data_IF_604959377180
#
_entry.id   IF_604959377180
#
_cell.length_a   1.000
_cell.length_b   1.000
_cell.length_c   1.000
_cell.angle_alpha   90.00
_cell.angle_beta   90.00
_cell.angle_gamma   90.00
#
_symmetry.space_group_name_H-M   'P 1'
#
loop_
_entity.id
_entity.type
_entity.pdbx_description
1 polymer ?
#
# COMPACT_ATOMS: atom_id res chain seq x y z
N UNK A 1 17.26 5.54 56.67
CA UNK A 1 18.10 5.98 55.41
C UNK A 1 17.16 4.77 54.64
N UNK A 2 16.41 5.55 53.59
CA UNK A 2 15.57 4.68 52.77
C UNK A 2 16.06 4.01 51.55
N UNK A 3 15.93 2.23 51.74
CA UNK A 3 15.98 2.14 50.39
C UNK A 3 15.31 1.00 50.13
N UNK A 4 14.38 1.66 49.20
CA UNK A 4 12.98 1.22 47.97
C UNK A 4 13.50 -0.27 47.23
N UNK A 5 13.37 -1.47 47.58
CA UNK A 5 13.52 -2.17 46.43
C UNK A 5 12.02 -2.41 45.58
N UNK A 6 12.21 -2.37 44.11
CA UNK A 6 11.14 -2.27 43.28
C UNK A 6 10.21 -3.58 43.51
N UNK A 7 8.75 -3.18 43.66
CA UNK A 7 7.84 -4.64 42.96
C UNK A 7 7.55 -4.86 41.59
N UNK A 8 8.55 -5.25 41.33
CA UNK A 8 7.95 -5.97 39.54
C UNK A 8 6.27 -5.55 39.52
N UNK A 9 5.88 -4.58 38.76
CA UNK A 9 4.68 -4.91 38.15
C UNK A 9 4.31 -5.38 36.97
N UNK A 10 3.79 -6.45 36.78
CA UNK A 10 3.18 -7.72 36.19
C UNK A 10 2.93 -6.81 35.00
N UNK A 11 2.63 -6.56 33.85
CA UNK A 11 2.29 -6.17 32.65
C UNK A 11 0.88 -6.89 32.42
N UNK A 12 -0.41 -6.57 32.33
CA UNK A 12 -1.45 -7.87 31.93
C UNK A 12 -1.76 -7.46 30.62
N UNK A 13 -1.36 -8.06 29.61
CA UNK A 13 -1.34 -7.94 28.13
C UNK A 13 -2.85 -8.54 28.40
N UNK A 14 -3.97 -7.76 28.05
CA UNK A 14 -5.43 -8.17 27.84
C UNK A 14 -5.22 -7.88 25.86
N UNK A 15 -5.79 -9.18 25.47
CA UNK A 15 -6.20 -8.53 23.88
C UNK A 15 -7.32 -7.81 23.51
N UNK A 16 -7.39 -6.53 23.26
CA UNK A 16 -8.53 -5.59 23.02
C UNK A 16 -9.29 -5.73 21.62
N UNK A 17 -10.42 -6.68 21.40
CA UNK A 17 -10.82 -7.46 20.46
C UNK A 17 -12.23 -6.15 20.26
N UNK A 18 -11.86 -4.98 18.81
CA UNK A 18 -12.72 -4.11 18.88
C UNK A 18 -14.47 -4.56 18.25
N UNK A 19 -14.94 -3.77 18.92
CA UNK A 19 -16.22 -4.23 19.18
C UNK A 19 -16.63 -3.29 18.11
N UNK A 20 -18.15 -3.80 17.68
CA UNK A 20 -18.94 -3.20 16.33
C UNK A 20 -19.56 -1.70 16.74
N UNK A 21 -18.75 -1.10 17.70
CA UNK A 21 -19.00 0.58 17.88
C UNK A 21 -18.13 1.30 18.17
N UNK A 22 -16.75 0.58 17.96
CA UNK A 22 -15.53 1.10 18.38
C UNK A 22 -15.45 0.89 16.31
N UNK A 23 -15.79 -0.26 15.59
CA UNK A 23 -15.80 0.32 14.16
C UNK A 23 -16.27 1.31 13.35
N UNK A 24 -17.34 1.62 14.11
CA UNK A 24 -18.80 2.27 13.86
C UNK A 24 -18.20 3.85 14.24
N UNK A 25 -17.45 3.72 15.48
CA UNK A 25 -16.31 5.76 15.49
C UNK A 25 -15.89 5.59 14.72
N UNK A 26 -14.76 4.61 14.68
CA UNK A 26 -13.85 4.34 13.66
C UNK A 26 -13.82 4.56 12.26
N UNK A 27 -15.26 4.57 11.76
CA UNK A 27 -15.31 4.95 10.37
C UNK A 27 -16.01 6.00 10.60
N UNK A 28 -16.79 6.91 11.33
CA UNK A 28 -17.16 8.63 11.40
C UNK A 28 -16.05 9.18 11.84
N UNK A 29 -14.96 8.56 12.24
CA UNK A 29 -13.67 9.31 12.68
C UNK A 29 -12.85 9.62 10.97
N UNK A 30 -13.07 8.43 10.37
CA UNK A 30 -12.99 8.35 9.08
C UNK A 30 -13.10 9.30 8.14
N UNK A 31 -14.61 9.35 7.93
CA UNK A 31 -15.78 9.98 7.13
C UNK A 31 -15.42 11.50 7.58
N UNK A 32 -15.39 12.09 8.60
CA UNK A 32 -15.51 13.09 9.71
C UNK A 32 -14.18 14.18 9.15
N UNK A 33 -12.95 13.18 9.59
CA UNK A 33 -11.36 13.63 9.64
C UNK A 33 -10.77 13.25 8.42
N UNK A 34 -10.72 12.47 7.40
CA UNK A 34 -10.13 12.08 5.87
C UNK A 34 -10.71 13.11 5.08
N UNK A 35 -12.06 13.85 5.44
CA UNK A 35 -12.03 14.98 4.82
C UNK A 35 -10.40 15.80 4.22
N UNK A 36 -9.62 15.77 5.01
CA UNK A 36 -8.05 16.04 5.09
C UNK A 36 -7.72 15.64 3.56
N UNK A 37 -8.13 14.55 2.87
CA UNK A 37 -7.52 14.13 1.68
C UNK A 37 -8.01 15.27 0.58
N UNK A 38 -9.13 16.08 0.44
CA UNK A 38 -9.30 17.13 -0.35
C UNK A 38 -8.21 18.55 -0.20
N UNK A 39 -7.82 18.10 1.34
CA UNK A 39 -7.49 19.52 2.13
C UNK A 39 -5.52 19.21 2.13
N UNK A 40 -5.44 18.31 2.15
CA UNK A 40 -3.92 17.82 1.69
C UNK A 40 -3.46 17.92 0.76
N UNK A 41 -4.33 16.66 -0.23
CA UNK A 41 -3.60 16.54 -1.41
C UNK A 41 -3.58 17.57 -2.65
N UNK A 42 -4.68 18.64 -2.29
CA UNK A 42 -4.53 19.89 -3.02
C UNK A 42 -3.36 20.37 -3.83
N UNK A 43 -2.49 20.01 -2.92
CA UNK A 43 -1.01 20.85 -3.54
C UNK A 43 0.12 19.72 -3.63
N UNK A 44 -0.49 18.25 -4.11
CA UNK A 44 0.29 17.22 -4.52
C UNK A 44 0.97 17.17 -6.00
N UNK A 45 2.20 17.63 -6.05
CA UNK A 45 2.83 18.39 -7.49
C UNK A 45 2.38 16.82 -8.24
N UNK A 46 2.50 16.92 -9.91
CA UNK A 46 2.59 16.34 -10.85
C UNK A 46 4.37 15.41 -10.58
N UNK A 47 4.52 14.22 -10.47
CA UNK A 47 5.65 13.26 -10.46
C UNK A 47 5.72 12.18 -11.23
N UNK A 48 7.29 11.93 -11.14
CA UNK A 48 7.57 10.64 -12.08
C UNK A 48 8.46 9.44 -10.85
N UNK A 49 7.69 8.37 -10.51
CA UNK A 49 8.33 7.39 -10.05
C UNK A 49 9.25 6.57 -11.10
N UNK A 50 10.55 5.99 -11.26
CA UNK A 50 11.09 4.76 -12.12
C UNK A 50 11.87 4.33 -10.70
N UNK A 51 11.28 3.05 -10.57
CA UNK A 51 11.79 2.04 -9.49
C UNK A 51 11.95 0.50 -10.35
N UNK A 52 13.26 0.02 -9.87
CA UNK A 52 13.12 -1.59 -9.73
C UNK A 52 13.05 -2.44 -8.61
N UNK A 53 12.28 -3.40 -9.03
CA UNK A 53 12.08 -4.44 -7.75
C UNK A 53 13.00 -5.90 -8.36
N UNK A 54 13.53 -6.65 -8.02
CA UNK A 54 14.07 -7.87 -7.89
C UNK A 54 13.47 -8.81 -6.65
N UNK A 55 12.68 -10.27 -7.48
CA UNK A 55 11.87 -10.86 -6.70
C UNK A 55 12.66 -12.56 -7.51
N UNK A 56 12.15 -13.28 -6.51
CA UNK A 56 12.36 -14.52 -7.20
C UNK A 56 11.73 -15.22 -8.68
N UNK A 57 11.75 -14.43 -8.88
CA UNK A 57 10.76 -14.79 -10.61
C UNK A 57 11.29 -13.70 -11.53
N UNK A 58 11.99 -13.18 -11.18
CA UNK A 58 12.82 -12.04 -12.15
C UNK A 58 12.86 -10.62 -11.87
N UNK A 59 12.93 -9.83 -12.42
CA UNK A 59 12.81 -8.08 -12.11
C UNK A 59 11.80 -7.58 -12.49
N UNK A 60 10.85 -6.18 -12.43
CA UNK A 60 10.19 -5.95 -12.22
C UNK A 60 10.79 -4.06 -12.58
N UNK A 61 10.73 -3.58 -13.61
CA UNK A 61 11.14 -2.32 -13.66
C UNK A 61 9.91 -1.19 -13.96
N UNK A 62 9.52 -0.16 -13.73
CA UNK A 62 8.64 0.61 -14.36
C UNK A 62 8.31 1.76 -13.97
N UNK A 63 7.75 2.88 -14.74
CA UNK A 63 7.64 4.23 -14.63
C UNK A 63 6.10 4.33 -14.43
N UNK A 64 5.71 5.14 -13.16
CA UNK A 64 4.67 5.63 -12.69
C UNK A 64 4.24 7.28 -12.57
N UNK A 65 3.55 7.69 -13.43
CA UNK A 65 2.88 8.86 -13.11
C UNK A 65 2.05 9.30 -12.22
N UNK A 66 2.09 10.32 -11.49
CA UNK A 66 1.09 10.69 -10.49
C UNK A 66 0.94 12.04 -10.75
N UNK A 67 -0.40 12.75 -10.26
CA UNK A 67 -0.58 13.62 -10.39
C UNK A 67 -1.98 14.09 -9.47
N UNK A 68 -1.91 15.09 -8.67
CA UNK A 68 -2.92 15.47 -7.86
C UNK A 68 -3.16 14.02 -6.36
N UNK A 69 -1.88 13.55 -6.33
CA UNK A 69 -1.97 11.65 -5.63
C UNK A 69 -2.94 10.43 -6.46
N UNK A 70 -2.80 10.38 -7.76
CA UNK A 70 -3.67 9.38 -8.38
C UNK A 70 -2.51 9.75 -9.23
N UNK A 71 -2.94 8.07 -9.91
CA UNK A 71 -1.92 7.30 -10.72
C UNK A 71 -2.52 7.79 -11.84
N UNK A 72 -1.99 8.46 -12.98
CA UNK A 72 -2.59 8.36 -14.24
C UNK A 72 -1.89 7.55 -15.31
N UNK A 73 -0.97 6.92 -14.97
CA UNK A 73 0.19 5.78 -15.92
C UNK A 73 0.59 5.24 -14.97
N UNK A 74 0.73 3.86 -15.60
CA UNK A 74 1.86 3.08 -14.97
C UNK A 74 2.27 2.40 -16.16
N UNK A 75 3.52 2.33 -16.17
CA UNK A 75 4.37 1.03 -17.33
C UNK A 75 5.23 -0.03 -16.65
N UNK A 76 5.31 -1.38 -17.23
CA UNK A 76 5.78 -2.37 -16.23
C UNK A 76 6.58 -2.79 -17.41
N UNK A 77 8.09 -3.22 -17.54
CA UNK A 77 9.24 -3.68 -18.00
C UNK A 77 9.84 -4.70 -17.11
N UNK A 78 10.77 -5.32 -17.88
CA UNK A 78 12.14 -5.90 -16.85
C UNK A 78 12.22 -7.59 -17.64
N UNK A 79 12.61 -8.54 -16.89
CA UNK A 79 12.30 -9.53 -17.30
C UNK A 79 11.68 -10.70 -16.72
N UNK A 80 10.41 -10.09 -15.93
CA UNK A 80 9.31 -11.20 -15.31
C UNK A 80 8.67 -12.12 -16.53
N UNK A 81 8.06 -13.13 -15.86
CA UNK A 81 7.00 -14.33 -16.52
C UNK A 81 5.91 -14.01 -16.13
N UNK A 82 4.66 -14.24 -16.74
CA UNK A 82 3.18 -14.38 -16.53
C UNK A 82 2.32 -14.95 -17.93
N UNK A 83 1.39 -15.88 -17.18
CA UNK A 83 0.57 -16.15 -18.51
C UNK A 83 -0.05 -14.97 -18.39
N UNK A 84 -0.71 -14.31 -18.03
CA UNK A 84 -1.57 -12.85 -18.93
C UNK A 84 -0.84 -11.89 -18.84
N UNK A 85 -1.16 -10.53 -19.86
CA UNK A 85 -0.81 -9.67 -20.06
C UNK A 85 -0.86 -8.78 -19.38
N UNK A 86 0.54 -8.06 -19.23
CA UNK A 86 0.64 -6.78 -17.98
C UNK A 86 0.10 -5.90 -18.03
N UNK A 87 -0.53 -5.14 -19.28
CA UNK A 87 -1.45 -4.39 -19.36
C UNK A 87 -2.79 -4.60 -18.99
N UNK A 88 -3.14 -5.39 -18.02
CA UNK A 88 -4.20 -5.57 -17.29
C UNK A 88 -4.47 -5.01 -15.79
N UNK A 89 -2.88 -5.17 -15.69
CA UNK A 89 -2.50 -4.32 -14.18
C UNK A 89 -2.19 -2.86 -14.28
N UNK A 90 -1.44 -2.70 -15.41
CA UNK A 90 -1.69 -0.94 -15.31
C UNK A 90 -2.83 -0.35 -15.86
N UNK A 91 -3.75 -1.02 -16.43
CA UNK A 91 -5.45 -0.30 -16.32
C UNK A 91 -6.13 -0.18 -15.40
N UNK A 92 -5.83 -1.41 -14.27
CA UNK A 92 -6.32 -1.64 -13.21
C UNK A 92 -5.51 -0.51 -11.94
N UNK A 93 -4.72 -0.31 -12.40
CA UNK A 93 -3.68 0.55 -11.33
C UNK A 93 -4.25 2.43 -11.69
N UNK A 94 -4.51 2.51 -13.18
CA UNK A 94 -5.15 4.06 -13.66
C UNK A 94 -6.37 4.51 -13.13
N UNK A 95 -6.11 5.56 -12.49
CA UNK A 95 -6.90 6.43 -11.90
C UNK A 95 -7.09 6.04 -10.35
N UNK A 96 -6.16 5.16 -10.09
CA UNK A 96 -6.05 4.95 -8.46
C UNK A 96 -5.40 5.55 -7.63
N UNK A 97 -5.74 5.96 -6.35
CA UNK A 97 -4.74 7.00 -5.34
C UNK A 97 -3.06 6.26 -5.03
N UNK A 98 -2.70 6.86 -5.01
CA UNK A 98 -1.25 6.48 -5.26
C UNK A 98 -0.75 6.31 -3.23
N UNK A 99 -1.75 5.15 -2.92
CA UNK A 99 -1.63 4.83 -1.29
C UNK A 99 -1.43 3.01 -1.38
N UNK A 100 -1.03 2.70 -0.29
CA UNK A 100 -0.77 1.34 -0.24
C UNK A 100 -2.20 0.67 -0.07
N UNK A 101 -2.91 1.63 0.86
CA UNK A 101 -4.42 0.97 0.73
C UNK A 101 -5.46 0.60 -0.34
N UNK A 102 -5.14 1.64 -1.46
CA UNK A 102 -5.97 1.91 -2.65
C UNK A 102 -5.33 0.46 -3.35
N UNK A 103 -3.98 0.91 -3.22
CA UNK A 103 -3.30 -0.16 -4.73
C UNK A 103 -3.40 -1.30 -4.29
N UNK A 104 -3.41 -2.37 -2.70
CA UNK A 104 -3.87 -3.02 -2.14
C UNK A 104 -4.77 -3.91 -2.48
N UNK A 105 -6.09 -2.99 -2.10
CA UNK A 105 -7.52 -3.03 -2.41
C UNK A 105 -7.95 -3.31 -3.74
N UNK A 106 -6.90 -2.68 -5.26
CA UNK A 106 -7.19 -2.46 -6.06
C UNK A 106 -7.02 -4.47 -6.85
N UNK A 107 -5.96 -4.26 -6.32
CA UNK A 107 -4.95 -5.92 -7.05
C UNK A 107 -5.58 -7.37 -5.93
N UNK A 108 -6.19 -7.20 -4.52
CA UNK A 108 -6.81 -7.83 -3.91
C UNK A 108 -7.54 -9.22 -4.35
N UNK A 109 -8.51 -9.04 -5.47
CA UNK A 109 -9.08 -9.85 -6.12
C UNK A 109 -8.13 -10.43 -7.80
N UNK A 110 -6.95 -10.34 -7.84
CA UNK A 110 -6.26 -10.35 -9.09
C UNK A 110 -5.12 -11.72 -8.54
N UNK A 111 -5.10 -12.59 -9.02
CA UNK A 111 -3.67 -13.57 -8.70
C UNK A 111 -2.24 -12.66 -9.17
N UNK A 112 -1.83 -12.31 -8.48
CA UNK A 112 -0.17 -11.62 -9.01
C UNK A 112 0.64 -12.32 -9.68
N UNK A 113 0.74 -13.48 -9.34
CA UNK A 113 0.99 -15.00 -9.69
C UNK A 113 0.88 -14.66 -11.83
N UNK A 114 -0.44 -14.53 -12.37
CA UNK A 114 -0.72 -14.85 -13.19
C UNK A 114 0.33 -14.10 -14.02
N UNK A 115 0.89 -13.07 -13.61
CA UNK A 115 1.45 -11.77 -14.12
C UNK A 115 3.14 -11.55 -13.84
N UNK A 116 3.22 -12.03 -12.80
CA UNK A 116 4.20 -12.18 -12.32
C UNK A 116 4.68 -13.24 -11.58
N UNK A 117 5.35 -14.29 -12.21
CA UNK A 117 5.45 -15.88 -11.74
C UNK A 117 6.30 -15.56 -10.33
N UNK A 118 6.18 -16.08 -9.13
CA UNK A 118 6.69 -15.93 -8.09
C UNK A 118 6.67 -14.78 -7.34
N UNK A 119 5.92 -14.06 -7.77
CA UNK A 119 5.90 -12.16 -6.80
C UNK A 119 4.68 -12.65 -5.87
N UNK A 120 4.80 -11.79 -5.07
CA UNK A 120 3.97 -11.25 -3.72
C UNK A 120 3.87 -9.97 -4.18
N UNK A 121 1.88 -9.72 -3.97
CA UNK A 121 1.34 -8.46 -4.11
C UNK A 121 2.13 -7.48 -3.38
N UNK A 122 2.57 -7.67 -2.00
CA UNK A 122 3.40 -6.77 -1.08
C UNK A 122 4.73 -6.03 -1.77
N UNK A 123 5.56 -7.35 -2.53
CA UNK A 123 6.60 -6.59 -3.11
C UNK A 123 6.35 -6.08 -3.54
N UNK A 124 4.77 -6.10 -5.07
CA UNK A 124 5.01 -5.16 -5.94
C UNK A 124 4.56 -4.00 -5.51
N UNK A 125 3.15 -3.45 -4.46
CA UNK A 125 3.05 -2.34 -3.80
C UNK A 125 4.41 -1.76 -3.07
N UNK A 126 5.03 -2.15 -2.20
CA UNK A 126 6.25 -1.70 -1.81
C UNK A 126 7.12 -1.16 -2.82
N UNK A 127 7.43 -1.90 -3.61
CA UNK A 127 7.98 -1.19 -4.99
C UNK A 127 7.16 -0.14 -5.68
N UNK A 128 6.09 0.09 -5.79
CA UNK A 128 5.33 1.15 -6.54
C UNK A 128 5.47 2.05 -5.52
N UNK A 129 5.15 2.10 -4.49
CA UNK A 129 5.22 2.76 -3.08
C UNK A 129 6.41 3.52 -3.11
N UNK A 130 7.68 2.98 -3.16
CA UNK A 130 9.20 3.81 -3.44
C UNK A 130 9.53 3.12 -2.38
N UNK A 131 9.21 2.03 -1.67
CA UNK A 131 10.03 2.06 -0.32
C UNK A 131 11.04 0.94 -0.95
N UNK A 132 12.54 1.44 -0.37
CA UNK A 132 13.75 0.51 -0.65
C UNK A 132 13.60 -1.17 0.41
#
# INVERSE_FOLDING_TARGET
>A
MHLKSLGLKTYNNHFYELSDHDINEINKLVDEKYSTWHWNFGHSPKYSLNNEVKYPGGNIEFSLNVDKGIINEIKFFGDFFGKKDVSNIEDLLKNVMHNESSIKSTLNNIDINDYFLNCNIDILVDGIMGVK
#
